data_IF_279153081429
#
_entry.id   IF_279153081429
#
_cell.length_a   1.000
_cell.length_b   1.000
_cell.length_c   1.000
_cell.angle_alpha   90.00
_cell.angle_beta   90.00
_cell.angle_gamma   90.00
#
_symmetry.space_group_name_H-M   'P 1'
#
loop_
_entity.id
_entity.type
_entity.pdbx_description
1 polymer ?
#
# COMPACT_ATOMS: atom_id res chain seq x y z
N UNK A 1 -20.96 -3.85 2.13
CA UNK A 1 -21.83 -3.81 3.59
C UNK A 1 -21.69 -4.99 3.96
N UNK A 2 -21.66 -4.94 5.42
CA UNK A 2 -21.88 -6.10 6.25
C UNK A 2 -23.32 -7.07 6.70
N UNK A 3 -23.10 -8.02 5.52
CA UNK A 3 -24.18 -8.96 5.45
C UNK A 3 -24.56 -9.16 7.18
N UNK A 4 -23.68 -9.52 7.78
CA UNK A 4 -23.85 -10.37 9.31
C UNK A 4 -25.05 -9.24 10.38
N UNK A 5 -25.54 -7.79 9.87
CA UNK A 5 -25.80 -6.72 10.48
C UNK A 5 -27.56 -6.68 9.95
N UNK A 6 -28.16 -7.56 9.08
CA UNK A 6 -29.56 -7.43 8.98
C UNK A 6 -29.82 -8.61 9.42
N UNK A 7 -31.12 -7.80 10.49
CA UNK A 7 -32.09 -8.77 11.31
C UNK A 7 -32.89 -9.62 10.25
N UNK A 8 -32.92 -9.84 9.33
CA UNK A 8 -34.04 -11.14 8.18
C UNK A 8 -33.35 -11.46 7.13
N UNK A 9 -32.38 -11.41 7.20
CA UNK A 9 -31.05 -12.57 6.30
C UNK A 9 -30.36 -14.20 6.92
N UNK A 10 -30.65 -14.59 6.30
CA UNK A 10 -30.00 -16.40 6.82
C UNK A 10 -28.44 -16.33 7.69
N UNK A 11 -28.07 -14.97 7.60
CA UNK A 11 -26.57 -14.61 8.56
C UNK A 11 -26.71 -13.91 9.75
N UNK A 12 -27.84 -13.60 10.09
CA UNK A 12 -28.17 -12.88 11.84
C UNK A 12 -27.83 -14.11 12.31
N UNK A 13 -26.20 -13.59 13.33
CA UNK A 13 -25.58 -14.69 14.26
C UNK A 13 -24.42 -14.65 13.90
N UNK A 14 -23.83 -14.70 12.39
CA UNK A 14 -22.59 -14.70 12.23
C UNK A 14 -21.51 -13.98 12.76
N UNK A 15 -20.42 -14.45 13.05
CA UNK A 15 -19.53 -13.79 13.73
C UNK A 15 -18.17 -13.57 12.93
N UNK A 16 -17.90 -12.38 12.20
CA UNK A 16 -17.01 -11.54 11.35
C UNK A 16 -15.62 -11.98 12.59
N UNK A 17 -14.87 -12.79 13.16
CA UNK A 17 -13.81 -12.58 13.53
C UNK A 17 -12.44 -12.11 12.43
N UNK A 18 -12.03 -10.54 12.54
CA UNK A 18 -11.17 -10.04 11.78
C UNK A 18 -9.68 -10.89 12.23
N UNK A 19 -8.66 -11.22 11.20
CA UNK A 19 -7.84 -11.95 11.83
C UNK A 19 -6.79 -10.64 11.81
N UNK A 20 -6.31 -11.13 13.47
CA UNK A 20 -5.18 -9.80 13.58
C UNK A 20 -3.43 -10.32 12.53
N UNK A 21 -3.26 -9.47 11.98
CA UNK A 21 -1.26 -9.44 11.16
C UNK A 21 -0.74 -10.52 12.32
N UNK A 22 -0.05 -11.40 11.68
CA UNK A 22 1.04 -12.09 12.12
C UNK A 22 2.12 -10.99 13.17
N UNK A 23 2.82 -11.40 13.93
CA UNK A 23 3.71 -10.31 14.82
C UNK A 23 5.10 -11.03 14.98
N UNK A 24 5.55 -10.13 15.69
CA UNK A 24 6.75 -11.06 16.23
C UNK A 24 7.28 -12.33 16.92
N UNK A 25 5.55 -13.12 17.56
CA UNK A 25 6.01 -14.34 17.69
C UNK A 25 6.08 -15.30 16.91
N UNK A 26 5.37 -14.94 15.29
CA UNK A 26 5.14 -15.63 14.39
C UNK A 26 7.61 -16.15 13.46
N UNK A 27 7.39 -14.40 14.02
CA UNK A 27 9.17 -14.83 13.50
C UNK A 27 10.33 -15.49 14.47
N UNK A 28 9.86 -15.56 15.89
CA UNK A 28 10.32 -15.94 16.96
C UNK A 28 10.16 -17.96 16.74
N UNK A 29 9.26 -17.85 16.36
CA UNK A 29 8.25 -19.71 16.09
C UNK A 29 9.40 -20.13 14.72
N UNK A 30 9.23 -19.48 13.68
CA UNK A 30 10.17 -19.62 12.63
C UNK A 30 11.18 -19.61 12.43
N UNK A 31 11.96 -18.45 13.18
CA UNK A 31 13.58 -18.74 14.05
C UNK A 31 13.74 -19.74 14.26
N UNK A 32 12.85 -20.20 15.37
CA UNK A 32 13.56 -21.30 16.04
C UNK A 32 13.82 -22.99 15.21
N UNK A 33 12.56 -22.67 14.40
CA UNK A 33 12.40 -24.03 13.35
C UNK A 33 13.84 -23.85 12.71
N UNK A 34 14.23 -22.92 11.59
CA UNK A 34 15.43 -22.38 11.05
C UNK A 34 16.50 -23.13 11.91
N UNK A 35 16.40 -22.58 12.80
CA UNK A 35 17.80 -22.80 13.84
C UNK A 35 18.46 -24.27 14.24
N UNK A 36 17.24 -25.23 13.78
CA UNK A 36 17.56 -26.37 13.80
C UNK A 36 18.20 -27.36 12.42
N UNK A 37 18.36 -26.01 11.63
CA UNK A 37 19.20 -26.52 9.97
C UNK A 37 20.95 -25.99 10.23
N UNK A 38 21.07 -27.27 9.82
CA UNK A 38 22.66 -26.71 9.85
C UNK A 38 23.31 -26.19 8.37
N UNK A 39 23.90 -24.96 8.93
CA UNK A 39 24.32 -24.77 7.86
C UNK A 39 23.96 -23.37 7.45
N UNK A 40 22.29 -23.11 7.99
CA UNK A 40 21.46 -22.17 7.10
C UNK A 40 22.42 -20.52 7.89
N UNK A 41 22.05 -19.26 7.02
CA UNK A 41 22.01 -18.72 7.10
C UNK A 41 20.66 -17.43 7.54
N UNK A 42 21.25 -16.93 8.75
CA UNK A 42 19.72 -16.32 9.70
C UNK A 42 20.19 -15.14 10.24
N UNK A 43 19.82 -14.17 9.94
CA UNK A 43 19.63 -12.90 10.69
C UNK A 43 19.34 -12.74 12.13
N UNK A 44 19.67 -12.12 12.46
CA UNK A 44 19.12 -11.86 14.12
C UNK A 44 18.16 -11.62 14.27
N UNK A 45 17.39 -11.90 15.69
CA UNK A 45 15.67 -12.14 16.20
C UNK A 45 15.46 -10.10 15.44
N UNK A 46 15.92 -9.64 16.02
CA UNK A 46 15.42 -8.18 15.45
C UNK A 46 15.63 -7.62 13.99
N UNK A 47 16.78 -8.20 13.38
CA UNK A 47 16.34 -7.59 12.26
C UNK A 47 15.70 -8.46 11.51
N UNK A 48 15.33 -9.51 11.59
CA UNK A 48 14.16 -10.93 11.11
C UNK A 48 12.89 -9.65 11.63
N UNK A 49 12.56 -9.59 12.48
CA UNK A 49 11.41 -8.31 12.77
C UNK A 49 10.80 -7.35 12.18
N UNK A 50 11.95 -6.98 11.75
CA UNK A 50 11.91 -5.63 11.06
C UNK A 50 12.12 -5.88 9.69
N UNK A 51 12.65 -6.58 8.91
CA UNK A 51 12.56 -6.90 7.49
C UNK A 51 10.91 -7.82 7.61
N UNK A 52 10.41 -8.61 8.17
CA UNK A 52 8.85 -8.73 8.32
C UNK A 52 7.91 -7.65 8.37
N UNK A 53 8.47 -6.73 9.22
CA UNK A 53 7.69 -5.36 9.20
C UNK A 53 7.72 -4.73 7.96
N UNK A 54 8.92 -4.71 7.12
CA UNK A 54 9.28 -3.97 6.25
C UNK A 54 8.35 -4.85 4.90
N UNK A 55 7.93 -5.90 4.68
CA UNK A 55 7.70 -6.43 3.76
C UNK A 55 6.04 -6.81 3.99
N UNK A 56 5.50 -6.31 5.11
CA UNK A 56 4.13 -5.66 5.16
C UNK A 56 3.19 -7.27 6.26
N UNK A 57 4.01 -7.75 7.24
CA UNK A 57 4.13 -9.10 7.85
C UNK A 57 3.16 -9.94 7.31
N UNK A 58 3.49 -10.01 5.67
CA UNK A 58 3.57 -11.54 4.71
C UNK A 58 4.51 -12.37 5.33
N UNK A 59 4.05 -13.48 5.73
CA UNK A 59 4.57 -14.93 5.68
C UNK A 59 5.56 -15.60 4.42
N UNK A 60 4.97 -14.89 3.49
CA UNK A 60 5.08 -15.76 2.51
C UNK A 60 6.53 -14.78 1.66
N UNK A 61 6.36 -13.36 1.83
CA UNK A 61 7.54 -12.45 1.47
C UNK A 61 8.66 -12.63 2.64
N UNK A 62 8.44 -13.13 3.73
CA UNK A 62 9.10 -13.73 5.10
C UNK A 62 9.65 -14.46 4.73
N UNK A 63 9.46 -15.66 4.00
CA UNK A 63 9.77 -17.14 3.66
C UNK A 63 10.73 -16.71 2.18
N UNK A 64 10.57 -16.05 1.52
CA UNK A 64 11.15 -15.43 -0.10
C UNK A 64 12.91 -15.12 0.38
N UNK A 65 12.05 -13.62 1.20
CA UNK A 65 13.45 -13.28 1.69
C UNK A 65 14.22 -14.10 2.33
N UNK A 66 13.70 -15.23 3.23
CA UNK A 66 15.03 -15.67 3.40
C UNK A 66 15.73 -16.80 2.77
N UNK A 67 14.94 -17.41 1.86
CA UNK A 67 15.48 -18.40 0.80
C UNK A 67 16.46 -17.47 0.01
N UNK A 68 16.26 -15.90 -0.80
CA UNK A 68 17.17 -15.54 -1.44
C UNK A 68 18.40 -15.03 -0.45
N UNK A 69 18.03 -14.81 0.81
CA UNK A 69 19.28 -14.78 1.66
C UNK A 69 20.26 -15.94 1.65
N UNK A 70 19.66 -17.20 1.45
CA UNK A 70 20.67 -18.33 1.83
C UNK A 70 22.34 -18.24 0.35
N UNK A 71 21.74 -17.62 -0.75
CA UNK A 71 22.81 -17.47 -1.55
C UNK A 71 23.35 -16.50 -1.38
N UNK A 72 23.55 -15.16 -0.55
CA UNK A 72 24.39 -13.90 -0.30
C UNK A 72 25.31 -14.13 0.01
N UNK A 73 26.73 -13.56 0.03
CA UNK A 73 28.09 -13.18 0.67
C UNK A 73 28.17 -12.44 1.18
N UNK A 74 27.13 -12.04 1.75
CA UNK A 74 27.37 -10.85 2.70
C UNK A 74 26.76 -11.54 3.88
N UNK A 75 26.71 -10.94 4.77
CA UNK A 75 26.40 -11.08 6.60
C UNK A 75 25.09 -11.29 6.50
N UNK A 76 24.39 -11.99 7.41
CA UNK A 76 23.03 -11.91 7.10
C UNK A 76 22.02 -10.51 7.72
N UNK A 77 22.60 -10.30 8.76
CA UNK A 77 21.90 -8.81 8.83
C UNK A 77 22.00 -7.94 8.76
N UNK A 78 23.44 -7.65 7.09
CA UNK A 78 23.31 -6.82 6.16
C UNK A 78 22.56 -7.03 4.97
N UNK A 79 22.29 -8.49 4.35
CA UNK A 79 22.08 -9.03 3.45
C UNK A 79 20.89 -8.72 3.68
N UNK A 80 19.83 -9.37 4.71
CA UNK A 80 18.49 -9.30 4.61
C UNK A 80 17.63 -7.82 4.49
N UNK A 81 18.13 -7.10 5.23
CA UNK A 81 17.19 -5.81 5.25
C UNK A 81 16.85 -5.56 3.51
N UNK A 82 18.02 -5.73 2.97
CA UNK A 82 17.93 -5.18 1.59
C UNK A 82 17.40 -5.94 0.83
N UNK A 83 17.58 -6.93 0.83
CA UNK A 83 16.20 -8.17 0.44
C UNK A 83 15.10 -7.85 0.74
N UNK A 84 14.79 -7.48 2.01
CA UNK A 84 12.99 -7.64 2.48
C UNK A 84 12.99 -6.07 1.91
N UNK A 85 13.64 -4.68 1.62
CA UNK A 85 13.24 -3.47 1.06
C UNK A 85 12.77 -3.63 -0.57
N UNK A 86 13.97 -4.97 -0.90
CA UNK A 86 13.68 -4.87 -2.41
C UNK A 86 12.40 -5.43 -2.86
N UNK A 87 12.27 -6.56 -2.22
CA UNK A 87 10.53 -6.86 -1.86
C UNK A 87 9.49 -6.15 -1.92
N UNK A 88 9.52 -5.40 -1.06
CA UNK A 88 8.94 -4.36 -0.31
C UNK A 88 8.56 -3.43 -1.85
N UNK A 89 9.37 -3.10 -2.30
CA UNK A 89 9.47 -2.43 -3.52
C UNK A 89 8.84 -2.39 -4.85
N UNK A 90 8.83 -3.76 -5.58
CA UNK A 90 8.67 -4.48 -6.16
C UNK A 90 7.27 -4.94 -5.74
N UNK A 91 6.57 -5.13 -5.00
CA UNK A 91 5.66 -5.31 -4.47
C UNK A 91 4.63 -4.24 -4.64
N UNK A 92 5.13 -3.20 -4.12
CA UNK A 92 4.26 -1.72 -4.40
C UNK A 92 4.24 -1.81 -6.11
N UNK A 93 5.30 -1.80 -6.45
CA UNK A 93 4.89 -1.40 -8.01
C UNK A 93 4.25 -2.32 -8.52
N UNK A 94 3.91 -3.29 -8.50
CA UNK A 94 2.44 -4.03 -8.79
C UNK A 94 1.50 -4.12 -8.67
N UNK A 95 0.86 -3.31 -7.13
CA UNK A 95 -0.05 -2.54 -6.89
C UNK A 95 -0.40 -1.11 -7.61
N UNK A 96 0.88 -0.31 -7.46
CA UNK A 96 0.98 1.04 -8.68
C UNK A 96 0.40 0.61 -9.73
N UNK A 97 0.94 -0.13 -10.57
CA UNK A 97 0.56 -0.50 -12.11
C UNK A 97 -0.94 -1.39 -11.68
N UNK A 98 -1.27 -1.71 -10.63
CA UNK A 98 -2.63 -2.23 -10.91
C UNK A 98 -3.49 -0.84 -10.97
N UNK A 99 -3.40 0.20 -9.86
CA UNK A 99 -3.83 1.31 -9.74
C UNK A 99 -3.80 2.21 -11.07
N UNK A 100 -3.01 2.49 -11.57
CA UNK A 100 -2.53 3.16 -13.04
C UNK A 100 -3.51 2.75 -14.37
N UNK A 101 -3.61 1.33 -14.31
CA UNK A 101 -4.29 0.29 -15.37
C UNK A 101 -5.93 0.56 -15.15
N UNK A 102 -6.44 1.09 -13.78
CA UNK A 102 -7.88 1.45 -13.55
C UNK A 102 -8.16 3.11 -14.48
N UNK A 103 -7.25 3.79 -14.52
CA UNK A 103 -7.06 4.43 -15.12
C UNK A 103 -6.88 5.91 -14.60
N UNK A 104 -6.70 6.80 -15.11
CA UNK A 104 -6.61 8.26 -14.85
C UNK A 104 -7.73 8.79 -13.44
N UNK A 105 -8.51 8.14 -13.48
CA UNK A 105 -9.70 8.86 -12.09
C UNK A 105 -9.22 7.89 -11.08
N UNK A 106 -8.72 6.33 -10.81
CA UNK A 106 -8.15 5.80 -9.96
C UNK A 106 -6.66 6.88 -9.29
N UNK A 107 -6.20 6.84 -10.11
CA UNK A 107 -4.29 7.55 -9.44
C UNK A 107 -4.95 9.00 -8.96
N UNK A 108 -6.31 9.21 -9.74
CA UNK A 108 -6.55 10.96 -8.88
C UNK A 108 -7.36 10.69 -7.23
N UNK A 109 -8.28 9.41 -7.26
CA UNK A 109 -8.56 9.44 -6.06
C UNK A 109 -7.71 8.66 -5.26
N UNK A 110 -6.78 7.33 -5.55
CA UNK A 110 -6.04 7.28 -5.00
C UNK A 110 -4.65 8.56 -4.37
N UNK A 111 -4.36 9.09 -5.33
CA UNK A 111 -3.43 10.07 -4.65
C UNK A 111 -4.57 11.13 -3.52
N UNK A 112 -5.29 11.46 -3.93
CA UNK A 112 -6.31 11.92 -2.77
C UNK A 112 -6.69 11.19 -1.58
N UNK A 113 -6.50 10.18 -1.20
CA UNK A 113 -6.39 8.62 0.36
C UNK A 113 -5.05 8.77 0.35
N UNK A 114 -4.32 9.45 -0.24
CA UNK A 114 -2.65 8.60 0.07
C UNK A 114 -2.33 10.59 0.89
N UNK A 115 -2.88 11.58 0.23
CA UNK A 115 -2.91 12.71 0.54
C UNK A 115 -3.48 13.20 2.16
N UNK A 116 -4.74 12.49 2.20
CA UNK A 116 -4.68 12.34 3.94
C UNK A 116 -4.39 11.63 4.76
N UNK A 117 -5.31 11.27 6.19
CA UNK A 117 -4.20 10.77 7.01
C UNK A 117 -3.83 9.53 6.95
N UNK A 118 -3.24 8.98 8.04
CA UNK A 118 -2.63 7.48 7.79
C UNK A 118 -4.23 6.64 8.07
N UNK A 119 -4.77 6.95 9.06
CA UNK A 119 -6.67 6.69 9.32
C UNK A 119 -7.45 6.88 8.04
N UNK A 120 -7.23 7.57 7.33
CA UNK A 120 -7.74 7.70 6.32
C UNK A 120 -8.43 9.04 5.72
N UNK A 121 -8.77 9.14 4.80
CA UNK A 121 -9.27 10.21 4.06
C UNK A 121 -10.93 10.81 4.22
N UNK A 122 -11.85 11.73 4.78
CA UNK A 122 -12.96 11.77 4.53
C UNK A 122 -13.78 12.44 2.88
N UNK A 123 -15.04 12.86 3.03
CA UNK A 123 -14.70 13.24 1.63
C UNK A 123 -14.66 13.42 0.22
N UNK A 124 -14.10 12.18 -0.35
CA UNK A 124 -13.88 11.90 -1.51
C UNK A 124 -15.07 11.97 -2.85
N UNK A 125 -15.86 12.23 -1.96
CA UNK A 125 -17.22 12.31 -3.16
C UNK A 125 -18.16 13.81 -2.98
N UNK A 126 -17.05 14.89 -1.92
CA UNK A 126 -17.20 15.82 -1.89
C UNK A 126 -17.24 16.88 -3.20
N UNK A 127 -18.10 17.97 -3.31
CA UNK A 127 -17.83 18.87 -4.74
C UNK A 127 -16.52 19.19 -4.98
N UNK A 128 -15.91 19.72 -3.98
CA UNK A 128 -14.67 19.99 -3.87
C UNK A 128 -13.64 19.00 -4.64
N UNK A 129 -13.96 17.53 -4.14
CA UNK A 129 -12.88 16.56 -4.31
C UNK A 129 -13.36 15.95 -6.07
N UNK A 130 -14.76 15.82 -6.49
CA UNK A 130 -15.24 16.03 -7.92
C UNK A 130 -14.84 16.83 -8.68
N UNK A 131 -14.74 18.47 -8.31
CA UNK A 131 -14.16 19.80 -9.70
C UNK A 131 -12.29 19.38 -9.15
N UNK A 132 -12.08 18.73 -8.38
CA UNK A 132 -10.52 18.33 -8.44
C UNK A 132 -10.04 17.30 -9.36
N UNK A 133 -10.83 16.22 -8.82
CA UNK A 133 -10.28 15.15 -10.01
C UNK A 133 -10.68 15.22 -11.24
N UNK A 134 -11.75 16.25 -11.64
CA UNK A 134 -12.32 16.55 -13.18
C UNK A 134 -11.45 17.13 -13.85
N UNK A 135 -11.00 18.21 -12.80
CA UNK A 135 -9.36 19.21 -13.31
C UNK A 135 -8.26 18.40 -13.39
N UNK A 136 -8.38 17.41 -12.76
CA UNK A 136 -6.49 16.64 -12.82
C UNK A 136 -6.51 15.86 -13.70
N UNK A 137 -7.63 15.20 -14.78
CA UNK A 137 -7.68 14.55 -15.57
C UNK A 137 -8.59 15.09 -16.67
N UNK A 138 -8.85 16.38 -16.98
CA UNK A 138 -8.95 17.35 -18.10
C UNK A 138 -10.64 16.82 -18.39
N UNK A 139 -11.33 16.01 -17.78
CA UNK A 139 -12.54 15.78 -18.30
C UNK A 139 -13.54 16.03 -16.86
N UNK A 140 -14.76 15.57 -17.32
CA UNK A 140 -15.96 15.77 -16.21
C UNK A 140 -16.12 14.68 -15.54
N UNK A 141 -16.18 14.79 -14.70
CA UNK A 141 -16.62 13.80 -13.79
C UNK A 141 -17.81 14.00 -12.81
N UNK A 142 -18.61 12.81 -12.22
CA UNK A 142 -19.61 12.50 -11.59
C UNK A 142 -19.43 11.78 -10.10
N UNK A 143 -20.92 12.02 -9.45
CA UNK A 143 -20.44 10.69 -8.01
C UNK A 143 -20.43 9.52 -8.36
N UNK A 144 -21.24 9.41 -9.17
CA UNK A 144 -21.75 7.87 -9.55
C UNK A 144 -20.18 7.49 -10.31
N UNK A 145 -19.51 7.51 -11.26
CA UNK A 145 -18.13 7.37 -11.86
C UNK A 145 -17.36 6.96 -10.44
N UNK A 146 -17.21 8.45 -9.13
CA UNK A 146 -16.38 8.45 -8.08
C UNK A 146 -16.57 7.00 -7.77
N UNK A 147 -18.24 6.74 -7.73
CA UNK A 147 -18.52 5.49 -6.44
C UNK A 147 -18.38 4.47 -6.91
N UNK A 148 -18.25 4.25 -8.28
CA UNK A 148 -18.02 2.85 -9.16
C UNK A 148 -16.55 2.74 -8.97
N UNK A 149 -15.52 3.79 -8.92
CA UNK A 149 -14.22 3.43 -9.14
C UNK A 149 -13.75 3.57 -7.97
N UNK A 150 -14.17 3.73 -6.65
CA UNK A 150 -13.69 3.65 -5.26
C UNK A 150 -14.30 2.18 -5.02
N UNK A 151 -15.56 1.45 -5.73
CA UNK A 151 -15.63 0.32 -5.33
C UNK A 151 -15.17 -0.83 -5.71
N UNK A 152 -14.79 -0.91 -6.74
CA UNK A 152 -13.52 -1.21 -8.02
C UNK A 152 -12.49 -1.00 -7.08
N UNK A 153 -11.36 -0.66 -6.17
CA UNK A 153 -10.33 0.12 -5.66
C UNK A 153 -10.61 -0.98 -4.64
N UNK A 154 -11.42 -0.85 -3.87
CA UNK A 154 -11.88 -1.54 -2.57
C UNK A 154 -11.75 -3.15 -2.94
N UNK A 155 -12.54 -3.49 -4.06
CA UNK A 155 -12.37 -4.93 -4.52
C UNK A 155 -11.19 -5.73 -5.32
N UNK A 156 -10.30 -4.71 -5.57
CA UNK A 156 -9.28 -4.56 -5.87
C UNK A 156 -8.27 -4.90 -4.65
N UNK A 157 -8.56 -4.71 -3.59
CA UNK A 157 -8.26 -4.12 -1.68
C UNK A 157 -6.93 -3.29 -2.23
N UNK A 158 -7.21 -2.05 -3.06
CA UNK A 158 -6.07 -0.97 -3.11
C UNK A 158 -6.32 -0.36 -1.99
N UNK A 159 -7.67 -0.17 -1.77
CA UNK A 159 -8.05 0.71 -0.27
C UNK A 159 -9.05 0.27 0.67
N UNK A 160 -9.20 0.52 1.65
CA UNK A 160 -9.96 0.18 2.69
C UNK A 160 -10.81 1.45 2.84
N UNK A 161 -12.32 0.69 3.32
CA UNK A 161 -13.26 1.96 3.80
C UNK A 161 -12.99 1.23 5.69
N UNK A 162 -12.54 2.33 6.20
CA UNK A 162 -12.18 2.05 7.86
C UNK A 162 -13.22 2.56 8.94
N UNK A 163 -14.17 3.41 7.89
CA UNK A 163 -15.56 3.66 8.71
C UNK A 163 -16.40 4.55 8.05
N UNK A 164 -17.74 4.95 8.07
CA UNK A 164 -18.74 5.55 6.94
C UNK A 164 -17.64 6.94 6.81
N UNK A 165 -17.82 6.99 5.28
CA UNK A 165 -17.26 7.92 4.59
C UNK A 165 -16.03 8.41 4.92
N UNK A 166 -15.40 6.68 5.54
CA UNK A 166 -13.41 7.28 5.86
C UNK A 166 -12.59 6.53 4.87
N UNK A 167 -12.10 6.22 4.19
CA UNK A 167 -11.05 5.50 3.25
C UNK A 167 -9.41 5.74 3.50
N UNK A 168 -8.65 4.79 3.60
CA UNK A 168 -7.42 4.46 4.05
C UNK A 168 -6.66 3.78 2.66
N UNK A 169 -5.22 4.15 2.35
CA UNK A 169 -4.83 2.87 1.40
C UNK A 169 -4.93 1.39 2.13
N UNK A 170 -4.41 0.26 1.78
CA UNK A 170 -4.34 -1.21 2.40
C UNK A 170 -3.25 -1.44 2.65
N UNK A 171 -2.51 -1.02 1.79
CA UNK A 171 -0.93 -1.00 2.34
C UNK A 171 -0.44 -0.02 2.47
N UNK A 172 0.76 -0.02 3.67
CA UNK A 172 0.96 1.34 3.97
C UNK A 172 2.38 1.25 3.53
N UNK A 173 2.71 0.41 2.70
CA UNK A 173 3.90 0.69 1.91
C UNK A 173 3.88 0.81 0.55
N UNK A 174 2.57 0.65 0.15
CA UNK A 174 2.02 1.04 -1.33
C UNK A 174 1.77 2.67 -1.39
N UNK A 175 1.44 3.12 -0.37
CA UNK A 175 1.43 4.69 0.27
C UNK A 175 2.53 5.33 0.16
N UNK A 176 3.74 4.83 0.75
CA UNK A 176 4.79 5.11 0.52
C UNK A 176 5.72 5.54 -0.17
N UNK A 177 5.40 4.39 -1.13
CA UNK A 177 5.96 3.86 -2.82
C UNK A 177 5.14 5.36 -3.25
N UNK A 178 3.96 5.30 -3.34
CA UNK A 178 3.19 6.33 -3.98
C UNK A 178 3.85 7.86 -3.78
N UNK A 179 4.01 7.80 -2.59
CA UNK A 179 4.33 9.30 -2.09
C UNK A 179 6.43 9.64 -2.69
N UNK A 180 6.97 8.53 -2.59
CA UNK A 180 8.32 8.96 -3.32
C UNK A 180 8.54 8.78 -4.33
N UNK A 181 7.55 7.60 -5.43
CA UNK A 181 7.15 8.33 -6.75
C UNK A 181 7.02 9.72 -7.26
N UNK A 182 5.74 10.16 -6.66
CA UNK A 182 5.41 11.59 -6.76
C UNK A 182 6.58 12.97 -6.51
N UNK A 183 7.04 12.59 -5.53
CA UNK A 183 8.35 13.56 -4.96
C UNK A 183 9.28 13.81 -5.67
N UNK A 184 9.64 12.26 -6.56
CA UNK A 184 10.66 12.33 -7.74
C UNK A 184 10.17 12.81 -9.13
N UNK A 185 9.09 12.97 -9.52
CA UNK A 185 7.73 14.06 -10.30
C UNK A 185 7.87 14.89 -10.29
N UNK A 186 8.23 15.91 -9.05
CA UNK A 186 8.54 17.01 -8.92
C UNK A 186 10.04 17.20 -9.21
N UNK A 187 10.53 16.56 -8.46
CA UNK A 187 12.25 16.94 -8.81
C UNK A 187 12.66 16.89 -9.99
N UNK A 188 11.88 16.17 -11.12
CA UNK A 188 12.31 15.73 -12.61
C UNK A 188 11.13 17.11 -13.25
N UNK A 189 10.54 17.66 -13.03
CA UNK A 189 10.08 19.06 -13.69
C UNK A 189 10.89 19.67 -14.10
N UNK A 190 10.77 20.52 -15.51
CA UNK A 190 11.76 21.83 -15.63
C UNK A 190 11.39 22.96 -14.97
N UNK A 191 11.59 23.44 -14.11
CA UNK A 191 10.91 25.09 -13.98
C UNK A 191 11.09 25.61 -14.96
N UNK A 192 9.77 25.81 -15.50
CA UNK A 192 9.72 27.13 -16.62
C UNK A 192 9.89 28.70 -16.23
N UNK A 193 11.52 28.42 -16.20
CA UNK A 193 11.73 30.19 -15.73
C UNK A 193 11.23 31.28 -17.46
N UNK A 194 10.12 31.23 -16.99
CA UNK A 194 9.70 32.47 -17.31
C UNK A 194 10.63 33.77 -18.05
N UNK A 195 11.17 33.73 -19.12
CA UNK A 195 12.01 34.93 -19.70
C UNK A 195 10.86 35.81 -20.05
N UNK A 196 10.07 36.51 -19.17
CA UNK A 196 9.61 37.98 -19.66
C UNK A 196 10.66 38.51 -20.14
N UNK A 197 11.19 38.27 -21.12
CA UNK A 197 11.82 39.64 -22.02
C UNK A 197 11.38 40.89 -22.12
N UNK A 198 11.14 41.72 -21.61
CA UNK A 198 10.71 43.17 -21.47
C UNK A 198 11.74 43.48 -22.34
N UNK A 199 11.74 44.79 -23.12
CA UNK A 199 12.47 45.68 -24.14
C UNK A 199 13.38 45.02 -25.26
N UNK A 200 13.19 45.90 -26.39
CA UNK A 200 12.90 47.53 -26.60
C UNK A 200 12.48 47.31 -27.96
#
# INVERSE_FOLDING_TARGET
>A
ADMATRRSQPFAGSVSTGYEPLGSGFVSWKREQLEQIKGIKLPSHEVMVQGFLAVGQRPEELQSALVLLQSRPEAPDVAFPIICSTLASAAAEVEIATIEGLGALASAIFDRVVSGNESGDSKLFSADAINSYSEQIGMSVDTPQVQNMVDRMITANLILRQSHGVYAVADPFVRQAWQQRKAMQVLGAPSQTRLDGDSN
#
